data_IF_266631623679
#
_entry.id   IF_266631623679
#
_cell.length_a   1.000
_cell.length_b   1.000
_cell.length_c   1.000
_cell.angle_alpha   90.00
_cell.angle_beta   90.00
_cell.angle_gamma   90.00
#
_symmetry.space_group_name_H-M   'P 1'
#
loop_
_entity.id
_entity.type
_entity.pdbx_description
1 polymer ?
#
# COMPACT_ATOMS: atom_id res chain seq x y z
N UNK A 1 -2.29 12.60 -17.80
CA UNK A 1 -2.15 11.39 -16.83
C UNK A 1 -3.16 11.96 -16.18
N UNK A 2 -3.94 10.72 -15.17
CA UNK A 2 -4.54 11.13 -14.37
C UNK A 2 -4.19 10.32 -12.61
N UNK A 3 -4.49 11.19 -11.46
CA UNK A 3 -4.22 11.15 -10.63
C UNK A 3 -5.36 10.74 -9.89
N UNK A 4 -5.23 9.26 -8.91
CA UNK A 4 -6.74 8.71 -8.19
C UNK A 4 -6.56 9.13 -6.70
N UNK A 5 -7.09 9.91 -6.40
CA UNK A 5 -6.83 10.43 -4.61
C UNK A 5 -8.21 10.16 -3.92
N UNK A 6 -8.09 8.69 -3.35
CA UNK A 6 -9.61 8.25 -2.33
C UNK A 6 -9.53 9.00 -1.08
N UNK A 7 -10.50 9.53 -0.52
CA UNK A 7 -10.42 10.81 0.59
C UNK A 7 -11.44 9.98 1.38
N UNK A 8 -11.47 10.36 2.77
CA UNK A 8 -12.30 10.08 3.72
C UNK A 8 -12.00 10.43 5.13
N UNK A 9 -13.11 11.89 5.39
CA UNK A 9 -13.09 12.50 6.52
C UNK A 9 -11.61 13.73 7.30
N UNK A 10 -10.84 13.57 6.33
CA UNK A 10 -9.33 14.38 6.01
C UNK A 10 -9.54 15.76 5.26
N UNK A 11 -10.40 16.53 6.02
CA UNK A 11 -10.29 17.41 4.65
C UNK A 11 -8.92 18.45 4.79
N UNK A 12 -8.17 18.16 5.45
CA UNK A 12 -6.87 19.08 5.62
C UNK A 12 -5.86 18.21 4.61
N UNK A 13 -5.60 16.75 5.32
CA UNK A 13 -4.71 16.08 4.74
C UNK A 13 -4.70 16.17 3.17
N UNK A 14 -6.41 16.10 2.28
CA UNK A 14 -6.36 15.86 0.70
C UNK A 14 -6.11 17.08 0.48
N UNK A 15 -5.79 18.55 1.17
CA UNK A 15 -5.90 19.65 0.41
C UNK A 15 -4.24 19.81 0.31
N UNK A 16 -3.25 19.28 1.20
CA UNK A 16 -1.96 19.25 0.95
C UNK A 16 -1.77 17.93 -0.09
N UNK A 17 -2.02 16.88 -0.09
CA UNK A 17 -1.62 16.03 -0.98
C UNK A 17 -2.15 16.56 -2.08
N UNK A 18 -3.33 17.36 -2.47
CA UNK A 18 -3.63 17.91 -3.54
C UNK A 18 -2.19 18.99 -4.45
N UNK A 19 -2.16 19.55 -3.16
CA UNK A 19 -1.36 20.80 -3.60
C UNK A 19 0.11 20.33 -3.99
N UNK A 20 0.30 19.12 -3.47
CA UNK A 20 2.14 18.48 -3.95
C UNK A 20 1.50 17.64 -4.94
N UNK A 21 0.11 16.97 -5.73
CA UNK A 21 0.47 16.94 -7.33
C UNK A 21 0.19 18.17 -7.88
N UNK A 22 -0.66 19.33 -7.78
CA UNK A 22 -0.84 20.16 -8.11
C UNK A 22 1.15 21.19 -8.49
N UNK A 23 1.93 20.78 -7.70
CA UNK A 23 2.94 21.57 -7.78
C UNK A 23 4.13 20.15 -8.90
N UNK A 24 3.74 19.19 -9.43
CA UNK A 24 4.58 18.86 -10.03
C UNK A 24 5.15 19.14 -11.20
N UNK A 25 6.44 18.45 -11.44
CA UNK A 25 7.10 19.25 -12.40
C UNK A 25 6.90 18.56 -13.68
N UNK A 26 5.83 17.59 -14.00
CA UNK A 26 5.39 16.75 -14.70
C UNK A 26 4.92 17.71 -16.06
N UNK A 27 5.35 17.77 -17.36
CA UNK A 27 5.25 19.33 -18.62
C UNK A 27 4.06 18.86 -18.83
N UNK A 28 3.39 17.46 -19.32
CA UNK A 28 1.57 16.98 -19.47
C UNK A 28 0.84 17.57 -18.61
N UNK A 29 -0.33 17.86 -18.96
CA UNK A 29 -1.59 17.71 -18.13
C UNK A 29 -1.99 16.80 -17.01
N UNK A 30 -1.88 17.05 -16.20
CA UNK A 30 -2.71 16.26 -14.99
C UNK A 30 -3.85 16.65 -14.60
N UNK A 31 -5.09 15.32 -14.92
CA UNK A 31 -6.51 15.89 -13.62
C UNK A 31 -5.66 14.73 -12.32
N UNK A 32 -6.46 15.47 -11.28
CA UNK A 32 -6.45 14.82 -10.23
C UNK A 32 -7.78 14.66 -10.07
N UNK A 33 -8.20 12.93 -9.86
CA UNK A 33 -9.22 12.50 -9.51
C UNK A 33 -9.94 12.49 -7.94
N UNK A 34 -10.40 13.32 -7.08
CA UNK A 34 -10.19 13.08 -5.78
C UNK A 34 -11.95 12.19 -5.27
N UNK A 35 -11.79 11.34 -4.98
CA UNK A 35 -13.06 10.00 -4.72
C UNK A 35 -13.51 10.38 -3.43
N UNK A 36 -14.67 10.78 -2.48
CA UNK A 36 -15.11 11.04 -1.37
C UNK A 36 -15.66 9.46 -1.44
N UNK A 37 -15.16 8.58 -0.19
CA UNK A 37 -16.03 7.19 0.05
C UNK A 37 -16.87 7.50 1.39
N UNK A 38 -18.14 7.58 1.47
CA UNK A 38 -19.31 7.25 2.06
C UNK A 38 -19.42 8.65 2.99
N UNK A 39 -18.74 9.80 2.04
CA UNK A 39 -19.02 11.20 2.08
C UNK A 39 -19.80 11.92 1.36
N UNK A 40 -20.16 12.70 1.39
CA UNK A 40 -20.73 14.03 0.43
C UNK A 40 -19.01 14.69 0.13
N UNK A 41 -19.04 14.83 -1.23
CA UNK A 41 -17.80 15.85 -2.23
C UNK A 41 -17.71 17.27 -1.76
N UNK A 42 -16.57 17.10 -1.16
CA UNK A 42 -16.09 18.73 -1.11
C UNK A 42 -15.28 19.27 -2.30
N UNK A 43 -16.76 20.19 -3.42
CA UNK A 43 -16.66 21.10 -4.24
C UNK A 43 -15.58 21.62 -4.42
N UNK A 44 -15.41 22.44 -3.30
CA UNK A 44 -14.35 23.67 -3.19
C UNK A 44 -12.85 22.95 -3.38
N UNK A 45 -12.72 21.65 -3.20
CA UNK A 45 -11.30 21.46 -3.55
C UNK A 45 -11.31 21.61 -5.34
N UNK A 46 -11.89 21.77 -6.12
CA UNK A 46 -11.82 21.92 -7.25
C UNK A 46 -11.08 23.52 -7.77
N UNK A 47 -11.24 24.24 -7.19
CA UNK A 47 -10.82 25.60 -6.54
C UNK A 47 -9.30 25.60 -6.64
N UNK A 48 -8.29 24.40 -6.08
CA UNK A 48 -6.67 24.16 -5.85
C UNK A 48 -6.09 23.88 -6.92
N UNK A 49 -7.34 23.72 -8.53
CA UNK A 49 -6.53 23.03 -9.58
C UNK A 49 -6.30 24.46 -10.21
N UNK A 50 -5.78 24.00 -11.33
CA UNK A 50 -5.41 25.00 -12.83
C UNK A 50 -5.66 24.91 -13.78
N UNK A 51 -5.63 25.34 -15.08
CA UNK A 51 -5.77 25.03 -16.24
C UNK A 51 -5.18 23.57 -16.74
N UNK A 52 -4.13 23.28 -15.98
CA UNK A 52 -2.95 22.28 -17.00
C UNK A 52 -3.23 20.97 -15.76
N UNK A 53 -3.50 21.88 -14.23
CA UNK A 53 -3.77 20.89 -13.32
C UNK A 53 -5.02 20.28 -12.75
N UNK A 54 -5.84 20.11 -13.21
CA UNK A 54 -7.47 19.83 -12.81
C UNK A 54 -7.88 18.70 -11.71
N UNK A 55 -8.53 19.54 -10.72
CA UNK A 55 -9.17 18.42 -10.05
C UNK A 55 -10.59 18.82 -10.40
N UNK A 56 -10.80 17.46 -10.19
CA UNK A 56 -12.47 16.68 -10.29
C UNK A 56 -12.43 16.35 -8.51
N UNK A 57 -13.70 16.06 -8.34
CA UNK A 57 -14.41 15.80 -7.35
C UNK A 57 -15.51 14.32 -7.65
N UNK A 58 -15.35 13.19 -6.92
CA UNK A 58 -16.46 12.15 -7.39
C UNK A 58 -16.79 11.78 -5.91
N UNK A 59 -18.03 10.77 -5.98
CA UNK A 59 -18.48 10.35 -4.38
C UNK A 59 -18.10 8.72 -5.22
N UNK A 60 -17.91 7.77 -4.50
CA UNK A 60 -17.53 6.33 -4.54
C UNK A 60 -18.78 5.60 -5.40
N UNK A 61 -18.91 5.39 -6.21
CA UNK A 61 -19.55 4.25 -6.90
C UNK A 61 -20.06 3.01 -6.73
N UNK A 62 -19.02 2.81 -6.75
CA UNK A 62 -18.31 0.95 -6.38
C UNK A 62 -18.44 0.89 -4.57
N UNK A 63 -18.06 -0.41 -4.00
CA UNK A 63 -17.83 -0.76 -2.81
C UNK A 63 -17.35 0.05 -1.80
N UNK A 64 -17.98 0.00 -0.67
CA UNK A 64 -17.32 1.17 0.13
C UNK A 64 -15.64 0.82 0.82
N UNK A 65 -15.00 1.81 0.68
CA UNK A 65 -14.04 1.48 1.01
C UNK A 65 -12.36 1.91 -0.13
N UNK A 66 -11.12 1.61 0.09
CA UNK A 66 -10.19 2.20 -0.58
C UNK A 66 -10.17 1.37 -2.11
N UNK A 67 -10.62 0.33 -2.08
CA UNK A 67 -10.65 -0.44 -3.40
C UNK A 67 -11.38 0.14 -3.88
N UNK A 68 -13.02 0.05 -3.54
CA UNK A 68 -14.24 1.08 -4.53
C UNK A 68 -14.10 2.29 -4.80
N UNK A 69 -13.37 2.96 -3.94
CA UNK A 69 -13.23 4.22 -4.28
C UNK A 69 -12.16 4.53 -5.59
N UNK A 70 -10.84 3.46 -5.37
CA UNK A 70 -9.88 3.35 -6.37
C UNK A 70 -10.64 3.12 -7.85
N UNK A 71 -11.40 2.24 -7.83
CA UNK A 71 -11.96 1.86 -9.25
C UNK A 71 -12.83 2.23 -9.78
N UNK A 72 -13.55 3.64 -8.91
CA UNK A 72 -14.67 4.77 -9.17
C UNK A 72 -13.55 5.63 -9.80
N UNK A 73 -12.22 6.00 -9.48
CA UNK A 73 -11.65 6.65 -9.94
C UNK A 73 -11.11 6.39 -11.19
N UNK A 74 -10.44 4.67 -11.38
CA UNK A 74 -9.94 4.49 -12.76
C UNK A 74 -11.02 4.70 -13.77
N UNK A 75 -12.67 4.51 -13.27
CA UNK A 75 -13.39 4.41 -14.15
C UNK A 75 -13.78 6.15 -15.18
N UNK A 76 -13.60 7.08 -14.08
CA UNK A 76 -13.59 8.01 -14.56
C UNK A 76 -12.40 8.87 -15.14
N UNK A 77 -11.08 7.97 -15.04
CA UNK A 77 -9.41 8.37 -15.51
C UNK A 77 -9.50 8.15 -16.95
N UNK A 78 -8.99 9.24 -17.65
CA UNK A 78 -8.97 9.52 -19.10
C UNK A 78 -7.81 9.39 -19.72
N UNK A 79 -6.21 9.76 -18.69
CA UNK A 79 -4.83 9.39 -18.52
C UNK A 79 -4.91 8.16 -19.23
N UNK A 80 -3.40 7.94 -20.24
CA UNK A 80 -2.96 7.04 -20.59
C UNK A 80 -2.20 6.77 -19.49
N UNK A 81 -1.32 7.76 -18.76
CA UNK A 81 -0.58 6.98 -17.24
C UNK A 81 -1.44 7.32 -16.18
N UNK A 82 -1.85 6.50 -14.98
CA UNK A 82 -2.40 6.40 -14.02
C UNK A 82 -1.66 6.07 -13.08
N UNK A 83 -2.06 6.94 -11.69
CA UNK A 83 -1.09 7.47 -10.71
C UNK A 83 -1.89 7.37 -9.68
N UNK A 84 -1.63 6.26 -8.35
CA UNK A 84 -2.36 6.49 -7.41
C UNK A 84 -2.15 7.67 -5.77
N UNK A 85 -2.59 8.14 -5.20
CA UNK A 85 -2.03 9.01 -4.29
C UNK A 85 -2.98 8.71 -2.87
N UNK A 86 -2.69 8.41 -1.68
CA UNK A 86 -3.34 8.47 -0.78
C UNK A 86 -3.36 10.07 -0.16
N UNK A 87 -4.58 10.40 0.35
CA UNK A 87 -4.80 11.87 1.12
C UNK A 87 -4.12 12.23 1.79
N UNK A 88 -3.33 11.40 2.54
CA UNK A 88 -2.64 12.08 3.65
C UNK A 88 -0.74 11.78 3.33
N UNK A 89 -0.77 11.55 1.70
CA UNK A 89 0.73 11.39 1.28
C UNK A 89 1.40 12.60 0.84
N UNK A 90 2.13 12.81 0.58
CA UNK A 90 2.84 14.39 0.03
C UNK A 90 3.84 13.76 -1.15
N UNK A 91 3.99 14.16 -2.33
CA UNK A 91 4.74 13.77 -3.61
C UNK A 91 5.88 15.05 -3.60
N UNK A 92 6.91 13.92 -3.75
CA UNK A 92 8.12 15.48 -4.31
C UNK A 92 7.64 15.96 -6.14
N UNK A 93 8.01 17.14 -6.05
CA UNK A 93 7.77 17.74 -7.23
C UNK A 93 8.13 16.61 -8.58
N UNK A 94 9.50 16.24 -8.55
CA UNK A 94 9.93 15.26 -9.73
C UNK A 94 9.23 14.10 -9.79
N UNK A 95 8.58 13.70 -8.84
CA UNK A 95 7.92 11.98 -9.05
C UNK A 95 7.34 11.54 -10.14
N UNK A 96 6.03 12.66 -11.12
CA UNK A 96 5.44 11.96 -11.89
C UNK A 96 6.61 12.18 -13.26
N UNK A 97 7.30 12.94 -13.57
CA UNK A 97 8.51 13.26 -14.53
C UNK A 97 9.45 12.24 -14.27
N UNK A 98 9.74 11.63 -13.18
CA UNK A 98 10.52 10.93 -13.32
C UNK A 98 10.36 9.35 -13.59
N UNK A 99 8.83 8.87 -12.89
CA UNK A 99 8.52 7.66 -13.45
C UNK A 99 7.98 7.45 -14.34
N UNK A 100 7.30 8.70 -15.39
CA UNK A 100 6.88 8.43 -16.84
C UNK A 100 8.00 8.20 -17.80
N UNK A 101 9.58 9.02 -17.16
CA UNK A 101 10.93 8.89 -17.72
C UNK A 101 11.13 7.40 -17.84
N UNK A 102 11.29 7.30 -16.89
CA UNK A 102 11.21 5.99 -16.53
C UNK A 102 10.40 4.77 -17.41
N UNK A 103 8.95 4.72 -17.25
CA UNK A 103 8.01 3.94 -18.41
C UNK A 103 8.46 4.18 -19.77
N UNK A 104 9.08 5.51 -20.20
CA UNK A 104 9.26 5.71 -21.20
C UNK A 104 10.62 4.88 -22.16
N UNK A 105 11.27 4.95 -21.09
CA UNK A 105 12.90 4.29 -21.16
C UNK A 105 12.52 2.73 -21.61
N UNK A 106 11.22 2.34 -20.55
CA UNK A 106 11.76 0.84 -20.98
C UNK A 106 10.25 0.71 -20.99
N UNK A 107 9.60 0.40 -22.49
CA UNK A 107 8.21 -0.01 -22.99
C UNK A 107 7.45 -0.95 -22.19
N UNK A 108 8.16 -2.07 -21.87
CA UNK A 108 7.86 -3.33 -21.37
C UNK A 108 7.29 -3.18 -20.17
N UNK A 109 7.46 -2.13 -19.26
CA UNK A 109 7.15 -1.55 -17.67
C UNK A 109 5.03 -1.52 -17.91
N UNK A 110 4.43 -2.40 -16.81
CA UNK A 110 3.42 -1.96 -16.78
C UNK A 110 3.01 -0.64 -15.52
N UNK A 111 4.29 -0.62 -14.54
CA UNK A 111 4.14 -0.04 -13.26
C UNK A 111 5.57 0.09 -12.79
N UNK A 112 5.31 1.05 -12.18
CA UNK A 112 7.02 2.00 -11.62
C UNK A 112 5.95 2.24 -9.92
N UNK A 113 7.27 1.73 -9.67
CA UNK A 113 7.27 2.31 -8.35
C UNK A 113 8.61 3.55 -7.68
N UNK A 114 8.28 3.99 -6.31
CA UNK A 114 9.56 4.78 -6.06
C UNK A 114 9.80 4.58 -4.64
N UNK A 115 11.36 4.79 -4.51
CA UNK A 115 11.58 4.90 -2.84
C UNK A 115 10.58 5.68 -2.00
N UNK A 116 10.64 5.84 -0.99
CA UNK A 116 10.22 6.93 -0.08
C UNK A 116 10.53 7.59 1.01
N UNK A 117 9.90 7.90 1.82
CA UNK A 117 10.25 8.70 2.77
C UNK A 117 9.20 8.76 4.39
N UNK A 118 9.79 7.85 5.04
CA UNK A 118 8.55 7.50 6.18
C UNK A 118 8.42 8.85 7.32
N UNK A 119 7.63 9.49 7.46
CA UNK A 119 6.78 10.68 8.21
C UNK A 119 6.73 10.28 9.64
N UNK A 120 7.54 9.85 10.23
CA UNK A 120 6.49 9.15 11.91
C UNK A 120 7.44 10.07 12.83
N UNK A 121 6.15 10.20 13.82
CA UNK A 121 6.42 11.39 14.70
C UNK A 121 7.88 11.83 15.36
N UNK A 122 8.32 12.98 15.13
CA UNK A 122 9.54 13.50 15.00
C UNK A 122 10.75 13.07 14.36
N UNK A 123 10.29 12.30 13.78
CA UNK A 123 11.60 11.48 12.63
C UNK A 123 11.22 11.12 11.17
N UNK A 124 12.29 11.41 10.49
CA UNK A 124 11.74 11.10 9.31
C UNK A 124 12.70 10.07 8.60
N UNK A 125 12.41 8.98 8.26
CA UNK A 125 13.47 7.66 7.90
C UNK A 125 13.05 7.59 6.13
N UNK A 126 14.46 7.82 5.74
CA UNK A 126 14.49 7.51 4.13
C UNK A 126 14.86 6.16 3.49
N UNK A 127 13.68 6.12 2.56
CA UNK A 127 13.84 4.71 1.95
C UNK A 127 14.10 4.42 1.25
N UNK A 128 15.15 4.71 0.19
CA UNK A 128 15.27 4.60 -1.15
C UNK A 128 15.09 3.03 -1.78
N UNK A 129 14.91 3.04 -2.96
CA UNK A 129 14.77 1.59 -3.79
C UNK A 129 16.08 0.70 -3.81
N UNK A 130 16.08 -0.40 -3.68
CA UNK A 130 17.37 -1.63 -3.40
C UNK A 130 17.64 -1.93 -4.75
N UNK A 131 16.47 -1.64 -5.70
CA UNK A 131 16.52 -2.48 -6.85
C UNK A 131 15.89 -1.50 -8.00
N UNK A 132 16.25 -1.54 -9.55
CA UNK A 132 15.47 -0.83 -10.30
C UNK A 132 14.51 -2.12 -10.81
N UNK A 133 14.35 -2.99 -10.42
CA UNK A 133 13.18 -4.31 -11.08
C UNK A 133 12.48 -4.46 -9.49
N UNK A 134 11.78 -5.23 -9.20
CA UNK A 134 11.15 -6.14 -8.55
C UNK A 134 10.53 -7.50 -8.87
N UNK A 135 11.17 -8.65 -8.98
CA UNK A 135 10.82 -9.68 -9.45
C UNK A 135 8.83 -9.94 -8.82
N UNK A 136 8.35 -11.15 -9.56
CA UNK A 136 7.22 -11.82 -8.58
C UNK A 136 7.74 -12.62 -7.08
N UNK A 137 8.67 -13.08 -7.79
CA UNK A 137 9.23 -14.32 -6.73
C UNK A 137 9.56 -13.37 -5.40
N UNK A 138 10.13 -11.71 -5.18
CA UNK A 138 10.23 -11.40 -4.55
C UNK A 138 9.54 -10.25 -3.47
N UNK A 139 8.12 -10.37 -4.42
CA UNK A 139 6.83 -9.96 -3.30
C UNK A 139 5.94 -11.10 -3.08
N UNK A 140 6.22 -12.55 -3.39
CA UNK A 140 6.07 -13.47 -3.04
C UNK A 140 6.63 -13.71 -1.63
N UNK A 141 7.43 -13.56 -1.43
CA UNK A 141 8.23 -13.26 0.36
C UNK A 141 8.01 -12.47 0.59
N UNK A 142 8.13 -11.23 0.01
CA UNK A 142 8.36 -9.96 1.01
C UNK A 142 7.14 -8.91 0.49
N UNK A 143 6.39 -7.86 1.19
CA UNK A 143 6.13 -6.66 0.76
C UNK A 143 6.83 -5.65 0.59
N UNK A 144 7.12 -5.17 -0.53
CA UNK A 144 8.19 -3.78 -0.97
C UNK A 144 7.43 -2.51 -0.91
N UNK A 145 8.26 -1.86 0.11
CA UNK A 145 7.76 -0.45 0.60
C UNK A 145 7.76 0.31 -0.41
N UNK A 146 8.25 0.27 -1.76
CA UNK A 146 8.92 1.30 -2.45
C UNK A 146 7.19 1.03 -3.80
N UNK A 147 6.44 -0.18 -3.51
CA UNK A 147 5.75 -0.21 -3.31
C UNK A 147 4.27 -0.04 -4.05
N UNK A 148 4.06 1.05 -2.43
CA UNK A 148 3.01 1.78 -1.69
C UNK A 148 2.06 1.87 -2.47
N UNK A 149 0.99 2.39 -2.55
CA UNK A 149 -0.39 2.74 -2.96
C UNK A 149 -0.01 3.75 -3.68
N UNK A 150 0.49 4.80 -3.17
CA UNK A 150 1.16 6.67 -2.89
C UNK A 150 1.97 6.24 -3.71
N UNK A 151 2.87 5.20 -4.39
CA UNK A 151 4.28 5.41 -5.27
C UNK A 151 3.89 5.08 -6.96
N UNK A 152 3.09 4.32 -6.71
CA UNK A 152 2.34 3.45 -8.03
C UNK A 152 2.35 4.88 -8.87
N UNK A 153 2.83 4.72 -10.49
CA UNK A 153 2.24 5.28 -11.75
C UNK A 153 2.42 3.86 -12.71
N UNK A 154 1.23 4.05 -13.32
CA UNK A 154 1.06 2.79 -13.87
C UNK A 154 0.42 3.36 -15.19
N UNK A 155 0.84 2.78 -16.78
CA UNK A 155 0.27 2.56 -18.06
C UNK A 155 -1.31 1.81 -17.77
N UNK A 156 -2.51 2.98 -18.44
CA UNK A 156 -4.16 2.44 -18.65
C UNK A 156 -4.00 1.11 -18.69
N UNK A 157 -3.07 0.49 -19.96
CA UNK A 157 -3.31 -0.89 -20.41
C UNK A 157 -3.04 -1.78 -19.28
N UNK A 158 -2.40 -1.68 -18.01
CA UNK A 158 -2.02 -2.32 -17.26
C UNK A 158 -3.33 -2.87 -16.12
N UNK A 159 -4.24 -2.20 -16.12
CA UNK A 159 -5.57 -2.19 -15.46
C UNK A 159 -6.55 -3.12 -16.67
N UNK A 160 -6.46 -3.24 -17.85
CA UNK A 160 -6.94 -3.57 -18.89
C UNK A 160 -6.23 -5.39 -18.87
N UNK A 161 -4.79 -5.75 -18.60
CA UNK A 161 -4.23 -7.23 -18.11
C UNK A 161 -4.38 -7.45 -16.78
N UNK A 162 -4.31 -6.50 -15.67
CA UNK A 162 -4.35 -7.02 -14.34
C UNK A 162 -5.69 -7.00 -13.72
N UNK A 163 -6.54 -6.19 -14.43
CA UNK A 163 -7.96 -5.94 -13.86
C UNK A 163 -8.26 -5.07 -12.47
N UNK A 164 -8.99 -4.46 -12.29
CA UNK A 164 -9.34 -3.23 -11.24
C UNK A 164 -9.10 -3.75 -9.68
N UNK A 165 -9.18 -3.03 -8.97
CA UNK A 165 -8.75 -3.38 -7.40
C UNK A 165 -9.92 -4.32 -6.70
N UNK A 166 -9.18 -5.18 -6.05
CA UNK A 166 -10.16 -6.09 -5.38
C UNK A 166 -11.19 -5.38 -4.66
N UNK A 167 -12.42 -5.61 -4.41
CA UNK A 167 -13.04 -5.39 -3.76
C UNK A 167 -13.87 -6.00 -2.38
N UNK A 168 -13.51 -7.22 -2.75
CA UNK A 168 -13.73 -8.08 -1.55
C UNK A 168 -12.85 -8.56 -0.92
N UNK A 169 -11.73 -7.67 -0.64
CA UNK A 169 -10.70 -7.79 0.37
C UNK A 169 -11.35 -6.76 1.79
N UNK A 170 -11.33 -8.34 2.68
CA UNK A 170 -11.96 -7.80 3.82
C UNK A 170 -11.29 -6.22 4.75
N UNK A 171 -12.23 -5.47 4.80
CA UNK A 171 -12.42 -3.67 5.13
C UNK A 171 -11.03 -3.30 3.68
N UNK A 172 -10.42 -3.55 3.05
CA UNK A 172 -9.67 -3.12 1.73
C UNK A 172 -8.32 -3.21 2.31
N UNK A 173 -8.04 -4.23 3.18
CA UNK A 173 -6.31 -4.16 3.98
C UNK A 173 -5.51 -5.13 2.89
N UNK A 174 -4.47 -4.42 2.61
CA UNK A 174 -3.37 -5.05 1.06
C UNK A 174 -3.95 -4.86 0.00
N UNK A 175 -4.51 -4.34 -0.61
CA UNK A 175 -5.39 -3.93 -1.56
C UNK A 175 -4.40 -3.65 -2.93
N UNK A 176 -3.51 -3.25 -2.32
CA UNK A 176 -2.34 -2.23 -3.14
C UNK A 176 -1.16 -3.38 -3.28
N UNK A 177 -1.30 -4.32 -2.29
CA UNK A 177 -0.27 -5.90 -2.26
C UNK A 177 -0.77 -6.61 -3.45
N UNK A 178 -2.23 -6.82 -3.11
CA UNK A 178 -2.93 -7.61 -3.97
C UNK A 178 -2.88 -7.43 -5.83
N UNK A 179 -2.91 -6.11 -6.08
CA UNK A 179 -3.05 -5.63 -7.02
C UNK A 179 -1.42 -5.39 -7.70
N UNK A 180 -0.51 -5.09 -6.80
CA UNK A 180 0.75 -5.49 -7.43
C UNK A 180 1.28 -7.24 -7.81
N UNK A 181 0.76 -7.79 -6.96
CA UNK A 181 1.15 -8.94 -7.08
C UNK A 181 0.84 -9.42 -8.38
N UNK A 182 -0.40 -9.02 -8.69
CA UNK A 182 -0.96 -9.49 -10.14
C UNK A 182 -0.57 -8.40 -11.35
N UNK A 183 -0.13 -7.50 -10.78
CA UNK A 183 0.54 -6.73 -12.06
C UNK A 183 2.25 -7.53 -12.30
N UNK A 184 3.19 -7.82 -11.15
CA UNK A 184 3.72 -8.45 -11.14
C UNK A 184 3.91 -9.82 -11.63
N UNK A 185 3.10 -10.71 -12.04
CA UNK A 185 2.67 -11.75 -12.51
C UNK A 185 2.83 -11.78 -14.12
N UNK A 186 1.77 -10.54 -14.32
CA UNK A 186 1.49 -10.35 -15.86
C UNK A 186 2.71 -9.48 -16.95
N UNK A 187 3.74 -8.74 -15.44
CA UNK A 187 4.85 -8.31 -16.04
C UNK A 187 6.09 -7.78 -15.35
N UNK A 188 7.08 -7.05 -15.55
CA UNK A 188 8.19 -6.65 -15.03
C UNK A 188 7.29 -5.11 -14.20
N UNK A 189 8.07 -4.98 -13.14
CA UNK A 189 7.74 -4.42 -12.03
C UNK A 189 8.83 -2.92 -12.15
N UNK A 190 8.84 -1.84 -12.63
CA UNK A 190 10.20 -0.89 -12.51
C UNK A 190 10.28 -0.02 -10.96
N UNK A 191 10.95 0.37 -10.51
CA UNK A 191 11.21 1.18 -9.20
C UNK A 191 12.59 2.86 -9.93
N UNK A 192 12.12 3.48 -9.19
CA UNK A 192 12.88 4.77 -9.20
C UNK A 192 13.35 4.50 -7.54
N UNK A 193 14.50 4.73 -7.85
CA UNK A 193 15.33 4.29 -6.33
C UNK A 193 15.20 5.39 -5.47
N UNK A 194 15.15 7.19 -6.19
CA UNK A 194 14.86 8.07 -5.50
C UNK A 194 14.30 7.70 -4.26
N UNK A 195 13.47 8.94 -3.13
CA UNK A 195 12.47 8.55 -2.57
C UNK A 195 11.92 10.10 -3.13
N UNK A 196 10.48 9.20 -3.45
CA UNK A 196 9.56 10.09 -4.22
C UNK A 196 8.28 11.06 -3.96
N UNK A 197 8.37 9.89 -2.49
CA UNK A 197 6.80 10.25 -1.99
C UNK A 197 7.06 10.36 -0.40
N UNK A 198 6.21 11.17 0.36
CA UNK A 198 6.83 11.08 1.81
C UNK A 198 5.36 10.51 2.49
N UNK A 199 5.36 9.28 2.75
CA UNK A 199 4.03 8.32 3.53
C UNK A 199 4.27 8.80 5.10
N UNK A 200 2.94 9.48 5.02
CA UNK A 200 2.79 9.76 6.70
C UNK A 200 2.46 8.40 7.37
N UNK A 201 3.49 8.18 8.83
CA UNK A 201 2.51 7.39 9.80
C UNK A 201 2.50 8.13 11.03
N UNK A 202 1.89 8.32 11.21
CA UNK A 202 1.06 9.30 12.71
C UNK A 202 -0.01 8.66 13.49
N UNK A 203 -0.12 7.06 13.37
CA UNK A 203 -0.92 6.45 13.64
C UNK A 203 -2.28 6.46 13.50
N UNK A 204 -3.09 7.31 12.96
CA UNK A 204 -4.32 7.69 12.41
C UNK A 204 -4.56 7.38 11.01
N UNK A 205 -4.01 5.79 10.80
CA UNK A 205 -4.75 4.80 10.12
C UNK A 205 -5.98 4.94 9.70
N UNK A 206 -6.21 4.97 8.28
CA UNK A 206 -7.79 4.53 7.91
C UNK A 206 -8.16 2.60 8.49
N UNK A 207 -6.95 2.26 8.68
CA UNK A 207 -7.40 0.34 9.41
C UNK A 207 -7.17 0.58 10.94
N UNK A 208 -8.08 1.22 11.35
CA UNK A 208 -8.44 1.64 13.12
C UNK A 208 -9.04 0.65 13.57
N UNK A 209 -9.72 -0.42 12.53
CA UNK A 209 -10.28 -1.87 13.06
C UNK A 209 -9.34 -2.75 13.28
N UNK A 210 -7.88 -2.60 13.30
CA UNK A 210 -6.22 -3.22 13.37
C UNK A 210 -6.10 -4.57 12.97
N UNK A 211 -6.30 -5.30 14.30
CA UNK A 211 -6.14 -7.16 14.20
C UNK A 211 -6.92 -7.93 13.22
N UNK A 212 -8.12 -7.42 13.49
CA UNK A 212 -9.61 -8.24 12.78
C UNK A 212 -9.37 -8.10 11.21
N UNK A 213 -9.56 -6.88 10.88
CA UNK A 213 -9.45 -7.05 9.31
C UNK A 213 -7.92 -7.47 9.04
N UNK A 214 -6.41 -7.14 9.44
CA UNK A 214 -5.25 -7.26 9.09
C UNK A 214 -5.42 -9.15 9.26
N UNK A 215 -6.01 -10.12 9.68
CA UNK A 215 -6.65 -11.54 10.15
C UNK A 215 -7.12 -11.78 8.81
N UNK A 216 -8.46 -11.38 8.46
CA UNK A 216 -9.15 -11.98 7.63
C UNK A 216 -8.71 -11.43 6.28
N UNK A 217 -7.73 -10.41 5.92
CA UNK A 217 -7.60 -9.99 4.62
C UNK A 217 -5.90 -10.51 4.13
N UNK A 218 -5.46 -11.23 5.37
CA UNK A 218 -4.35 -12.17 4.79
C UNK A 218 -4.86 -13.40 5.13
N UNK A 219 -5.40 -13.83 5.69
CA UNK A 219 -6.23 -15.32 4.97
C UNK A 219 -7.05 -14.95 3.86
N UNK A 220 -7.47 -14.26 3.64
CA UNK A 220 -8.24 -13.93 2.00
C UNK A 220 -6.53 -14.11 0.78
N UNK A 221 -5.70 -13.46 0.83
CA UNK A 221 -4.52 -12.99 0.41
C UNK A 221 -4.01 -14.50 0.18
N UNK A 222 -4.11 -15.27 0.98
CA UNK A 222 -3.56 -16.83 0.96
C UNK A 222 -4.35 -17.35 0.00
N UNK A 223 -5.46 -17.62 0.44
CA UNK A 223 -6.36 -18.06 -0.23
C UNK A 223 -6.27 -17.80 -1.82
N UNK A 224 -6.41 -16.69 -2.24
CA UNK A 224 -6.26 -15.69 -3.62
C UNK A 224 -5.02 -15.90 -4.16
N UNK A 225 -3.59 -15.96 -3.30
CA UNK A 225 -2.67 -16.13 -4.12
C UNK A 225 -1.85 -17.56 -3.78
N UNK A 226 -2.22 -18.37 -4.33
CA UNK A 226 -1.31 -20.02 -3.43
C UNK A 226 0.13 -20.45 -3.84
N UNK A 227 0.38 -19.27 -4.86
CA UNK A 227 1.65 -19.67 -5.21
C UNK A 227 2.94 -18.71 -3.87
N UNK A 228 2.32 -17.84 -3.10
CA UNK A 228 3.10 -17.31 -1.89
C UNK A 228 3.17 -18.86 -0.96
N UNK A 229 2.33 -20.25 -1.12
CA UNK A 229 2.91 -21.22 -0.16
C UNK A 229 3.99 -21.70 -0.72
N UNK A 230 4.38 -21.48 -1.99
CA UNK A 230 5.55 -21.95 -2.60
C UNK A 230 6.89 -20.94 -2.19
N UNK A 231 6.98 -19.74 -1.37
CA UNK A 231 7.70 -19.28 -0.59
C UNK A 231 7.46 -19.51 0.85
N UNK A 232 8.96 -20.35 1.59
CA UNK A 232 8.43 -20.54 2.82
C UNK A 232 8.94 -19.32 3.67
N UNK A 233 9.71 -18.53 3.54
CA UNK A 233 9.95 -17.06 4.14
C UNK A 233 8.30 -16.44 3.54
N UNK A 234 8.16 -16.29 2.35
CA UNK A 234 6.80 -15.54 2.44
C UNK A 234 5.66 -15.96 2.86
N UNK A 235 5.21 -17.29 2.90
CA UNK A 235 4.21 -17.85 3.57
C UNK A 235 4.46 -18.16 5.22
N UNK A 236 5.53 -18.27 5.87
CA UNK A 236 5.86 -18.24 7.10
C UNK A 236 5.47 -16.70 7.53
N UNK A 237 5.61 -16.14 6.95
CA UNK A 237 5.51 -14.10 7.10
C UNK A 237 4.07 -13.83 7.12
N UNK A 238 3.30 -14.37 6.52
CA UNK A 238 1.85 -14.21 6.88
C UNK A 238 1.02 -14.62 7.55
N UNK A 239 1.36 -15.66 7.44
CA UNK A 239 1.03 -16.80 8.86
C UNK A 239 1.45 -16.41 10.28
N UNK A 240 2.34 -15.60 10.01
CA UNK A 240 2.95 -15.05 11.47
C UNK A 240 2.50 -13.99 11.52
N UNK A 241 1.93 -13.07 10.55
CA UNK A 241 1.16 -11.69 11.18
C UNK A 241 -0.45 -12.49 11.10
N UNK A 242 -0.70 -13.52 10.74
CA UNK A 242 -2.08 -13.49 11.09
C UNK A 242 -2.35 -14.56 12.54
N UNK A 243 -1.02 -14.97 12.87
CA UNK A 243 -1.14 -15.50 14.24
C UNK A 243 -0.62 -14.54 15.17
N UNK A 244 -0.25 -13.21 14.74
CA UNK A 244 0.34 -11.57 15.63
C UNK A 244 -1.25 -11.40 15.59
N UNK A 245 -2.29 -11.35 14.81
CA UNK A 245 -2.78 -10.78 14.67
C UNK A 245 -4.26 -10.92 15.84
N UNK A 246 -4.42 -12.44 15.47
CA UNK A 246 -5.39 -13.31 16.03
C UNK A 246 -5.12 -13.49 17.76
N UNK A 247 -4.09 -13.39 17.87
CA UNK A 247 -3.36 -12.90 19.51
C UNK A 247 -3.57 -11.75 19.89
N UNK A 248 -3.55 -10.85 19.32
CA UNK A 248 -3.82 -9.40 19.59
C UNK A 248 -5.40 -9.16 19.68
N UNK A 249 -6.23 -10.42 19.15
CA UNK A 249 -7.76 -10.10 19.45
C UNK A 249 -7.90 -11.43 20.36
N UNK A 250 -7.30 -12.06 21.13
CA UNK A 250 -7.02 -12.80 22.68
C UNK A 250 -7.64 -14.61 21.66
N UNK A 251 -7.70 -14.81 20.20
CA UNK A 251 -8.08 -15.86 19.72
C UNK A 251 -6.78 -16.74 20.28
N UNK A 252 -6.35 -17.21 21.18
CA UNK A 252 -5.42 -18.44 21.34
C UNK A 252 -5.54 -19.34 20.76
N UNK A 253 -6.52 -20.30 20.64
CA UNK A 253 -6.22 -21.29 19.38
C UNK A 253 -5.94 -21.06 18.17
N UNK A 254 -6.92 -20.21 17.16
CA UNK A 254 -6.28 -19.89 16.06
C UNK A 254 -4.89 -19.14 16.13
N UNK A 255 -4.10 -18.38 17.04
CA UNK A 255 -2.96 -17.50 17.09
C UNK A 255 -1.74 -18.95 17.09
N UNK A 256 -1.80 -19.99 18.09
CA UNK A 256 -1.28 -21.05 17.94
C UNK A 256 -1.14 -21.93 16.73
N UNK A 257 -2.27 -22.07 16.16
CA UNK A 257 -2.55 -23.03 15.15
C UNK A 257 -1.64 -22.42 13.92
N UNK A 258 -1.86 -20.70 13.73
CA UNK A 258 -1.16 -19.78 12.53
C UNK A 258 0.61 -19.79 12.89
N UNK A 259 0.94 -19.72 14.25
CA UNK A 259 2.13 -19.49 15.04
C UNK A 259 3.14 -21.08 14.10
N UNK A 260 2.68 -22.60 14.75
CA UNK A 260 3.02 -23.24 14.53
C UNK A 260 3.22 -23.85 13.18
N UNK A 261 1.94 -22.99 12.38
CA UNK A 261 2.05 -23.14 10.74
C UNK A 261 3.63 -22.55 10.58
N UNK A 262 3.58 -21.53 10.18
CA UNK A 262 4.13 -20.23 10.27
C UNK A 262 6.34 -20.85 10.74
N UNK A 263 6.31 -21.44 11.80
CA UNK A 263 7.37 -22.05 12.79
C UNK A 263 8.09 -22.85 11.53
N UNK A 264 7.06 -24.17 11.30
CA UNK A 264 7.30 -25.56 10.69
C UNK A 264 7.83 -24.57 9.54
N UNK A 265 7.45 -23.89 8.35
CA UNK A 265 7.60 -23.10 7.53
C UNK A 265 8.97 -22.35 7.51
N UNK A 266 9.24 -21.67 8.30
CA UNK A 266 10.31 -21.02 8.48
C UNK A 266 10.40 -20.57 9.95
N UNK A 267 11.46 -21.39 10.40
CA UNK A 267 11.23 -20.94 12.30
C UNK A 267 12.25 -19.47 12.41
N UNK A 268 12.85 -18.94 11.58
CA UNK A 268 14.01 -17.78 11.44
C UNK A 268 12.56 -16.69 11.71
N UNK A 269 11.37 -16.76 11.55
CA UNK A 269 10.35 -15.46 11.70
C UNK A 269 10.69 -15.31 13.22
N UNK A 270 10.31 -13.77 13.44
CA UNK A 270 9.82 -13.71 15.20
C UNK A 270 8.60 -13.86 15.27
N UNK A 271 7.41 -13.62 14.28
CA UNK A 271 6.06 -13.93 14.47
C UNK A 271 5.75 -14.62 15.29
N UNK A 272 5.76 -16.25 15.12
CA UNK A 272 5.71 -17.06 15.61
C UNK A 272 6.11 -17.13 17.06
N UNK A 273 6.89 -16.67 17.62
CA UNK A 273 7.66 -16.36 18.55
C UNK A 273 6.74 -15.90 19.54
N UNK A 274 6.24 -14.29 19.12
CA UNK A 274 5.23 -13.41 19.67
C UNK A 274 3.92 -14.14 20.04
N UNK A 275 3.95 -14.64 19.19
CA UNK A 275 2.63 -15.60 19.25
C UNK A 275 2.30 -16.81 20.46
N UNK A 276 3.29 -17.66 20.76
CA UNK A 276 3.85 -18.46 21.63
C UNK A 276 3.65 -17.87 23.27
N UNK A 277 4.65 -16.73 22.98
CA UNK A 277 4.72 -16.24 24.39
C UNK A 277 3.70 -15.74 24.57
N UNK A 278 2.76 -14.80 24.46
CA UNK A 278 1.52 -14.29 24.62
C UNK A 278 0.64 -15.13 24.70
N UNK A 279 0.74 -16.29 24.20
CA UNK A 279 -0.38 -17.51 24.86
C UNK A 279 0.03 -17.81 25.91
N UNK A 280 1.34 -17.94 26.35
CA UNK A 280 1.58 -18.80 27.52
C UNK A 280 1.49 -17.49 28.37
N UNK A 281 2.22 -16.53 28.31
CA UNK A 281 2.10 -15.20 29.49
C UNK A 281 0.44 -13.82 29.40
N UNK A 282 0.11 -13.75 28.84
CA UNK A 282 -1.11 -13.13 28.34
C UNK A 282 -0.31 -11.53 28.41
N UNK A 283 0.72 -11.54 28.24
CA UNK A 283 1.43 -10.00 28.06
C UNK A 283 0.94 -9.41 26.56
N UNK A 284 0.26 -8.71 26.17
CA UNK A 284 -0.24 -7.77 24.96
C UNK A 284 0.87 -8.37 23.97
N UNK A 285 0.47 -8.58 22.56
CA UNK A 285 1.73 -8.67 21.75
C UNK A 285 2.72 -7.41 21.07
N UNK A 286 1.64 -6.42 21.13
CA UNK A 286 2.83 -4.94 21.03
C UNK A 286 3.80 -4.64 21.57
N UNK A 287 3.63 -5.32 23.13
CA UNK A 287 4.10 -4.71 24.07
C UNK A 287 5.66 -6.18 23.57
N UNK A 288 5.78 -7.32 23.24
CA UNK A 288 6.49 -8.13 23.00
C UNK A 288 6.90 -7.88 22.00
N UNK A 289 6.53 -6.92 20.14
CA UNK A 289 7.06 -6.47 18.99
C UNK A 289 7.86 -5.44 19.36
N UNK A 290 7.76 -4.45 20.81
CA UNK A 290 8.19 -3.50 20.83
C UNK A 290 9.90 -3.87 21.66
N UNK A 291 9.73 -4.63 22.41
CA UNK A 291 10.77 -5.20 23.32
C UNK A 291 11.57 -5.57 21.97
N UNK A 292 11.02 -7.01 21.09
CA UNK A 292 11.73 -7.83 20.35
C UNK A 292 12.79 -6.51 19.12
N UNK A 293 11.89 -5.20 19.30
CA UNK A 293 12.68 -3.99 18.36
C UNK A 293 13.83 -3.05 19.00
N UNK A 294 13.92 -3.25 20.60
CA UNK A 294 14.74 -3.11 21.27
C UNK A 294 15.71 -3.91 21.40
N UNK A 295 15.58 -5.28 21.15
CA UNK A 295 17.04 -6.18 20.97
C UNK A 295 17.63 -6.00 20.10
N UNK A 296 16.81 -6.00 18.72
CA UNK A 296 17.58 -5.70 17.31
C UNK A 296 18.70 -4.38 16.82
N UNK A 297 17.83 -2.88 18.10
CA UNK A 297 18.70 -2.26 18.33
C UNK A 297 20.21 -2.00 19.05
N UNK A 298 20.47 -3.36 19.72
CA UNK A 298 21.27 -3.33 20.58
C UNK A 298 22.35 -4.77 19.91
N UNK A 299 21.95 -4.75 18.81
CA UNK A 299 22.83 -5.97 17.61
C UNK A 299 23.44 -5.26 16.49
N UNK A 300 23.26 -3.86 16.66
CA UNK A 300 23.42 -3.14 15.36
C UNK A 300 24.71 -2.15 15.82
#
# INVERSE_FOLDING_TARGET
MSVIMPTRGRPQLVRESIAAVVAQTYPGPIECLVVHDQEPPDEELTRLGTTERQIKVAVNTHSPGLAGARNTGLDAARGSIVATCDDDDVWHPEKLASQVERLRREPGLLVVGSGIRLRLPGKVVEWPGRAEHISYHLLLRNRVKELHSSTLVMRREAFAKVGPYDEELPRGYAEDYDWVLRAARAGPVGIVTRPLADIRKDGRSWYAGGAENAALALEYMLAKHPDIAGSARGHARMLGQIAFARSALGERGPAIRYATKAFVRWPISPYPYIAFVHAATRIHPRHLLWAARLFRRGMA
#
